data_IF_853560314578
#
_entry.id   IF_853560314578
#
_cell.length_a   1.000
_cell.length_b   1.000
_cell.length_c   1.000
_cell.angle_alpha   90.00
_cell.angle_beta   90.00
_cell.angle_gamma   90.00
#
_symmetry.space_group_name_H-M   'P 1'
#
loop_
_entity.id
_entity.type
_entity.pdbx_description
1 polymer ?
#
# COMPACT_ATOMS: atom_id res chain seq x y z
N UNK A 1 8.18 8.22 1.09
CA UNK A 1 7.36 6.92 1.48
C UNK A 1 7.46 6.85 3.19
N UNK A 2 8.87 7.00 3.43
CA UNK A 2 8.85 6.71 5.48
C UNK A 2 7.93 8.22 5.95
N UNK A 3 7.98 9.12 5.34
CA UNK A 3 7.83 10.58 5.97
C UNK A 3 5.87 10.57 6.11
N UNK A 4 5.90 10.42 4.81
CA UNK A 4 4.14 9.98 4.59
C UNK A 4 3.55 9.00 5.66
N UNK A 5 4.39 7.75 5.53
CA UNK A 5 3.81 6.64 6.39
C UNK A 5 3.49 7.14 7.95
N UNK A 6 4.98 8.16 8.81
CA UNK A 6 4.85 8.86 9.68
C UNK A 6 3.77 9.27 10.25
N UNK A 7 3.37 10.44 9.07
CA UNK A 7 2.48 11.27 9.39
C UNK A 7 0.99 10.25 9.15
N UNK A 8 0.71 9.10 8.77
CA UNK A 8 -0.65 8.44 8.17
C UNK A 8 -0.50 7.74 9.80
N UNK A 9 0.38 7.27 10.21
CA UNK A 9 0.07 6.65 11.81
C UNK A 9 -0.13 7.89 13.17
N UNK A 10 0.50 8.53 12.71
CA UNK A 10 0.60 9.89 13.90
C UNK A 10 -1.17 10.41 14.21
N UNK A 11 -1.52 10.77 12.65
CA UNK A 11 -2.86 11.10 12.44
C UNK A 11 -3.79 9.94 12.84
N UNK A 12 -3.87 8.69 12.86
CA UNK A 12 -4.18 7.61 13.35
C UNK A 12 -4.31 7.58 14.71
N UNK A 13 -3.17 8.54 15.84
CA UNK A 13 -3.17 8.09 17.01
C UNK A 13 -1.96 6.84 17.45
N UNK A 14 -0.99 6.60 16.42
CA UNK A 14 -0.32 6.03 16.44
C UNK A 14 1.17 6.73 17.12
N UNK A 15 1.74 6.60 18.93
CA UNK A 15 2.74 6.96 19.10
C UNK A 15 3.88 5.87 19.65
N UNK A 16 5.00 6.82 19.42
CA UNK A 16 6.21 5.89 20.56
C UNK A 16 6.68 4.38 19.65
N UNK A 17 6.30 3.06 20.04
CA UNK A 17 7.43 1.87 19.90
C UNK A 17 5.81 1.27 18.97
N UNK A 18 4.91 1.51 19.45
CA UNK A 18 3.73 1.17 18.39
C UNK A 18 3.39 1.62 16.91
N UNK A 19 3.86 2.75 16.95
CA UNK A 19 4.20 3.70 15.65
C UNK A 19 5.65 2.71 14.94
N UNK A 20 6.99 3.03 15.71
CA UNK A 20 8.39 2.89 15.35
C UNK A 20 7.87 1.11 14.82
N UNK A 21 7.25 0.15 15.43
CA UNK A 21 7.05 -1.09 14.94
C UNK A 21 6.16 -1.29 13.85
N UNK A 22 5.34 -0.62 13.03
CA UNK A 22 4.70 -0.39 11.71
C UNK A 22 5.40 0.13 11.15
N UNK A 23 6.18 1.04 11.27
CA UNK A 23 7.07 1.96 10.20
C UNK A 23 8.37 0.83 9.80
N UNK A 24 8.51 -0.49 10.84
CA UNK A 24 9.36 -1.36 10.60
C UNK A 24 9.10 -2.56 9.68
N UNK A 25 7.80 -2.61 9.86
CA UNK A 25 7.59 -4.02 9.34
C UNK A 25 6.87 -3.92 8.33
N UNK A 26 6.26 -2.11 7.12
CA UNK A 26 6.22 -1.73 6.32
C UNK A 26 7.73 -1.82 5.53
N UNK A 27 8.25 -1.18 6.01
CA UNK A 27 9.76 -1.00 5.76
C UNK A 27 9.89 -2.21 5.01
N UNK A 28 10.55 -3.30 6.33
CA UNK A 28 10.47 -4.75 6.05
C UNK A 28 9.94 -5.73 4.60
N UNK A 29 8.47 -4.92 4.77
CA UNK A 29 7.76 -5.62 3.54
C UNK A 29 8.00 -4.85 2.02
N UNK A 30 8.51 -3.91 1.81
CA UNK A 30 8.90 -2.97 0.33
C UNK A 30 10.39 -3.48 0.60
N UNK A 31 11.16 -4.03 1.22
CA UNK A 31 12.11 -4.37 0.91
C UNK A 31 12.00 -5.71 0.33
N UNK A 32 10.86 -6.73 0.73
CA UNK A 32 11.14 -8.16 0.41
C UNK A 32 10.22 -7.85 -0.77
N UNK A 33 9.63 -6.52 -1.25
CA UNK A 33 8.97 -6.10 -2.47
C UNK A 33 9.51 -6.15 -3.78
N UNK A 34 10.74 -5.35 -3.42
CA UNK A 34 11.87 -5.10 -4.05
C UNK A 34 12.68 -6.22 -4.57
N UNK A 35 13.26 -7.47 -3.32
CA UNK A 35 13.68 -8.34 -3.72
C UNK A 35 12.46 -9.67 -4.85
N UNK A 36 11.14 -9.14 -4.63
CA UNK A 36 10.45 -9.96 -5.32
C UNK A 36 10.15 -11.44 -4.57
N UNK A 37 10.40 -11.58 -3.23
CA UNK A 37 10.30 -12.38 -2.10
C UNK A 37 9.19 -12.06 -0.90
N UNK A 38 7.58 -11.36 -2.02
CA UNK A 38 6.66 -11.39 -1.22
C UNK A 38 5.54 -12.82 -1.38
N UNK A 39 4.82 -13.13 -0.49
CA UNK A 39 4.28 -14.14 -0.13
C UNK A 39 2.89 -13.80 -1.06
N UNK A 40 2.38 -14.83 -2.00
CA UNK A 40 1.60 -14.46 -2.64
C UNK A 40 0.19 -14.91 -1.59
N UNK A 41 -0.75 -14.12 -2.08
CA UNK A 41 -2.41 -14.01 -0.77
C UNK A 41 -1.77 -13.79 0.36
N UNK A 42 -0.87 -13.66 1.07
CA UNK A 42 0.13 -13.33 2.70
C UNK A 42 -0.11 -12.06 2.54
N UNK A 43 1.05 -11.58 1.79
CA UNK A 43 1.49 -10.21 1.12
C UNK A 43 0.94 -9.40 0.38
N UNK A 44 0.07 -10.01 -0.35
CA UNK A 44 -0.06 -9.43 -2.17
C UNK A 44 -1.36 -9.71 -2.44
N UNK A 45 -2.12 -9.10 -2.68
CA UNK A 45 -3.48 -9.23 -3.28
C UNK A 45 -3.56 -8.87 -4.78
N UNK A 46 -3.84 -8.91 -5.74
CA UNK A 46 -3.97 -8.53 -7.17
C UNK A 46 -4.04 -10.23 -8.12
N UNK A 47 -3.78 -9.37 -9.66
CA UNK A 47 -4.47 -7.98 -10.12
C UNK A 47 -5.87 -7.43 -9.51
N UNK A 48 -6.61 -6.39 -9.54
CA UNK A 48 -7.36 -6.10 -8.80
C UNK A 48 -8.68 -5.81 -9.65
N UNK A 49 -9.28 -6.45 -9.93
CA UNK A 49 -10.27 -7.11 -11.20
C UNK A 49 -11.23 -5.72 -11.00
N UNK A 50 -11.94 -5.11 -9.87
CA UNK A 50 -12.70 -3.96 -9.85
C UNK A 50 -11.76 -2.62 -10.09
N UNK A 51 -10.96 -2.63 -10.75
CA UNK A 51 -10.11 -1.55 -11.01
C UNK A 51 -9.66 -1.81 -13.05
N UNK A 52 -10.22 -1.20 -13.58
CA UNK A 52 -9.89 -1.21 -15.36
C UNK A 52 -9.23 -0.34 -15.60
N UNK A 53 -8.60 -0.56 -16.44
CA UNK A 53 -7.14 0.18 -17.19
C UNK A 53 -6.28 0.19 -16.34
N UNK A 54 -5.65 -0.96 -15.36
CA UNK A 54 -4.63 -0.52 -14.81
C UNK A 54 -4.33 -2.02 -13.98
N UNK A 55 -3.53 -2.80 -14.31
CA UNK A 55 -2.89 -4.33 -13.14
C UNK A 55 -2.59 -4.21 -11.86
N UNK A 56 -3.60 -3.26 -10.92
CA UNK A 56 -3.21 -2.59 -9.91
C UNK A 56 -2.91 -3.88 -8.56
N UNK A 57 -2.09 -4.26 -7.82
CA UNK A 57 -1.49 -5.17 -7.06
C UNK A 57 -1.97 -4.45 -5.48
N UNK A 58 -2.17 -5.11 -4.25
CA UNK A 58 -1.98 -4.64 -3.56
C UNK A 58 -1.20 -5.49 -2.51
N UNK A 59 0.33 -4.46 -1.91
CA UNK A 59 0.84 -5.01 -0.56
C UNK A 59 0.48 -4.59 0.55
N UNK A 60 0.55 -6.15 1.39
CA UNK A 60 -0.20 -6.10 2.89
C UNK A 60 0.50 -5.91 3.89
N UNK A 61 0.20 -5.01 4.87
CA UNK A 61 1.24 -5.24 5.84
C UNK A 61 0.05 -5.21 7.36
N UNK A 62 0.31 -6.10 8.37
CA UNK A 62 -0.45 -6.31 10.00
C UNK A 62 0.32 -6.31 10.62
N UNK A 63 0.23 -5.32 11.98
CA UNK A 63 0.90 -5.27 13.01
C UNK A 63 -0.11 -5.42 14.05
N UNK A 64 -0.09 -6.67 14.65
CA UNK A 64 -0.97 -6.84 15.71
C UNK A 64 -0.02 -5.90 17.17
N UNK A 65 -1.09 -5.34 17.99
CA UNK A 65 -0.77 -4.74 18.97
C UNK A 65 -1.33 -5.50 20.69
N UNK A 66 0.17 -5.96 21.24
CA UNK A 66 -0.18 -6.96 22.36
C UNK A 66 -0.90 -8.40 21.65
N UNK A 67 -1.33 -8.57 22.98
CA UNK A 67 -2.47 -10.37 22.76
C UNK A 67 -3.41 -10.17 22.00
N UNK A 68 -4.27 -9.21 21.49
CA UNK A 68 -5.37 -8.99 21.21
C UNK A 68 -5.40 -8.90 19.33
N UNK A 69 -6.66 -8.90 18.83
CA UNK A 69 -6.90 -8.89 17.49
C UNK A 69 -7.31 -7.32 16.91
N UNK A 70 -6.73 -6.50 17.81
CA UNK A 70 -6.55 -5.21 17.16
C UNK A 70 -5.22 -5.08 16.19
N UNK A 71 -5.47 -5.21 15.48
CA UNK A 71 -3.92 -5.11 14.53
C UNK A 71 -3.97 -3.85 13.43
N UNK A 72 -2.91 -2.99 13.58
CA UNK A 72 -3.01 -2.26 12.55
C UNK A 72 -2.53 -2.64 11.12
N UNK A 73 -3.87 -2.34 10.19
CA UNK A 73 -3.32 -2.86 8.67
C UNK A 73 -3.27 -1.40 7.93
N UNK A 74 -1.80 -1.39 7.57
CA UNK A 74 -1.69 -0.88 6.12
C UNK A 74 -1.60 -1.30 5.16
N UNK A 75 -1.96 -1.19 3.89
CA UNK A 75 -1.99 -1.14 2.74
C UNK A 75 -1.43 -0.53 1.44
N UNK A 76 -0.38 -0.67 0.33
CA UNK A 76 0.11 -0.12 0.15
C UNK A 76 -0.30 -0.36 -1.39
N UNK A 77 -0.79 0.10 -2.42
CA UNK A 77 -1.40 -0.16 -3.80
C UNK A 77 -0.29 0.31 -4.99
N UNK A 78 0.13 -0.70 -5.57
CA UNK A 78 1.57 -0.87 -7.11
C UNK A 78 0.76 -1.38 -8.43
N UNK A 79 1.31 -0.53 -8.85
CA UNK A 79 1.50 -1.18 -10.07
C UNK A 79 3.06 -1.86 -10.76
N UNK A 80 3.10 -2.28 -11.54
CA UNK A 80 4.10 -2.91 -13.41
C UNK A 80 3.90 -2.01 -14.07
N UNK A 81 4.12 -0.93 -14.71
CA UNK A 81 3.79 -0.19 -15.56
C UNK A 81 4.85 -0.66 -16.72
N UNK A 82 4.13 -1.39 -17.99
CA UNK A 82 5.45 -1.95 -18.81
C UNK A 82 5.89 -1.17 -19.50
N UNK A 83 6.00 0.41 -19.79
CA UNK A 83 6.92 1.18 -20.43
C UNK A 83 7.69 1.66 -19.38
N UNK A 84 7.96 1.58 -18.03
CA UNK A 84 9.45 1.32 -17.51
C UNK A 84 9.67 -0.12 -16.91
N UNK A 85 9.69 -1.05 -17.85
CA UNK A 85 9.81 -2.64 -17.68
C UNK A 85 11.65 -2.28 -17.80
N UNK A 86 12.64 -2.74 -17.27
CA UNK A 86 13.81 -2.68 -17.67
C UNK A 86 14.61 -4.32 -18.27
N UNK A 87 15.35 -4.49 -18.98
CA UNK A 87 16.02 -5.40 -19.64
C UNK A 87 16.66 -6.11 -17.89
N UNK A 88 16.07 -7.36 -17.88
CA UNK A 88 15.82 -8.33 -17.17
C UNK A 88 15.46 -8.34 -15.60
N UNK A 89 14.23 -7.20 -15.30
CA UNK A 89 13.38 -6.61 -14.52
C UNK A 89 12.17 -6.36 -14.30
N UNK A 90 11.54 -6.37 -13.84
CA UNK A 90 10.14 -5.35 -13.68
C UNK A 90 10.10 -4.18 -12.50
N UNK A 91 9.67 -3.05 -12.65
CA UNK A 91 10.19 -2.14 -12.17
C UNK A 91 8.15 -1.66 -11.61
N UNK A 92 8.33 -2.01 -10.21
CA UNK A 92 7.17 -1.46 -9.13
C UNK A 92 7.24 -0.26 -8.53
N UNK A 93 5.68 0.26 -8.87
CA UNK A 93 5.73 1.56 -8.35
C UNK A 93 4.53 1.92 -7.67
N UNK A 94 5.17 2.57 -6.56
CA UNK A 94 4.05 2.55 -5.39
C UNK A 94 3.11 3.83 -5.82
N UNK A 95 1.43 3.59 -5.90
CA UNK A 95 0.55 4.36 -5.73
C UNK A 95 0.24 5.03 -4.66
N UNK A 96 -0.44 4.43 -3.83
CA UNK A 96 -0.95 4.78 -3.31
C UNK A 96 -1.10 3.91 -1.40
N UNK A 97 -1.14 4.55 -0.10
CA UNK A 97 -0.97 3.60 0.70
C UNK A 97 -2.42 4.47 2.07
N UNK A 98 -2.89 3.72 2.64
CA UNK A 98 -3.73 4.13 3.69
C UNK A 98 -3.59 2.67 4.92
N UNK A 99 -4.62 2.76 6.05
CA UNK A 99 -5.10 2.44 7.01
C UNK A 99 -6.19 1.60 6.71
N UNK A 100 -6.25 0.99 6.64
CA UNK A 100 -7.53 -0.41 6.67
C UNK A 100 -7.58 -0.21 8.37
N UNK A 101 -9.35 0.49 7.99
CA UNK A 101 -10.32 0.07 8.93
C UNK A 101 -11.11 -1.12 8.62
N UNK A 102 -11.28 -1.73 9.69
CA UNK A 102 -12.33 -2.99 9.52
C UNK A 102 -13.13 -3.14 10.73
N UNK A 103 -13.96 -1.83 11.49
CA UNK A 103 -14.87 -1.63 12.69
C UNK A 103 -15.64 -1.75 12.17
N UNK A 104 -16.34 -0.85 10.63
CA UNK A 104 -17.88 -1.05 10.10
C UNK A 104 -17.72 -2.32 8.92
N UNK A 105 -17.99 -3.54 9.22
CA UNK A 105 -17.94 -4.62 7.93
C UNK A 105 -19.24 -4.19 6.79
N UNK A 106 -19.90 -2.94 6.93
CA UNK A 106 -20.94 -2.48 5.82
C UNK A 106 -20.26 -1.73 4.46
N UNK A 107 -19.22 -0.97 5.40
CA UNK A 107 -18.30 0.04 4.50
C UNK A 107 -16.88 -0.81 4.31
N UNK A 108 -16.36 -1.60 4.93
CA UNK A 108 -15.06 -1.92 4.33
C UNK A 108 -14.98 -2.04 3.16
N UNK A 109 -16.00 -2.64 2.51
CA UNK A 109 -15.43 -2.76 0.88
C UNK A 109 -16.17 -1.42 -0.27
N UNK A 110 -16.89 -0.41 0.52
CA UNK A 110 -17.08 0.65 0.03
C UNK A 110 -15.59 1.84 -0.12
N UNK A 111 -15.45 1.84 1.00
CA UNK A 111 -13.59 2.61 1.46
C UNK A 111 -12.71 2.06 0.47
N UNK A 112 -12.65 0.52 0.64
CA UNK A 112 -11.62 -0.14 0.46
C UNK A 112 -12.13 0.03 -1.67
N UNK A 113 -12.93 0.62 -2.33
CA UNK A 113 -13.19 1.10 -3.82
C UNK A 113 -12.80 2.14 -3.81
N UNK A 114 -12.68 3.00 -3.15
CA UNK A 114 -12.41 4.69 -2.76
C UNK A 114 -11.15 4.84 -3.24
N UNK A 115 -10.16 3.78 -1.94
CA UNK A 115 -9.09 4.05 -1.97
C UNK A 115 -8.28 3.46 -2.74
N UNK A 116 -8.78 2.16 -4.02
CA UNK A 116 -8.46 1.72 -5.13
C UNK A 116 -8.48 2.93 -6.20
N UNK A 117 -9.75 3.62 -6.37
CA UNK A 117 -9.68 5.10 -6.76
C UNK A 117 -8.63 6.12 -7.17
N UNK A 118 -8.47 6.19 -5.68
CA UNK A 118 -7.01 7.18 -5.54
C UNK A 118 -6.16 6.83 -5.84
N UNK A 119 -5.67 5.31 -6.16
CA UNK A 119 -4.45 4.85 -6.59
C UNK A 119 -4.63 4.75 -7.98
N UNK A 120 -5.22 4.48 -8.43
CA UNK A 120 -6.41 5.00 -10.14
C UNK A 120 -5.90 5.75 -10.80
N UNK A 121 -6.52 7.03 -9.92
CA UNK A 121 -6.08 8.23 -10.17
C UNK A 121 -4.67 8.96 -10.48
N UNK A 122 -3.93 8.46 -9.00
CA UNK A 122 -2.49 8.35 -9.30
C UNK A 122 -1.77 8.14 -10.90
N UNK A 123 -2.20 6.68 -10.90
CA UNK A 123 -1.40 6.25 -11.77
C UNK A 123 -1.39 7.03 -13.14
N UNK A 124 -2.75 7.78 -13.63
CA UNK A 124 -3.33 8.00 -14.57
C UNK A 124 -2.45 9.62 -14.78
N UNK A 125 -2.61 10.29 -13.44
CA UNK A 125 -1.37 11.46 -13.32
C UNK A 125 0.00 11.42 -13.51
N UNK A 126 0.47 10.33 -12.74
CA UNK A 126 1.87 9.91 -13.16
C UNK A 126 2.37 9.93 -14.48
N UNK A 127 1.70 8.80 -15.23
CA UNK A 127 1.90 8.71 -16.64
C UNK A 127 2.08 9.93 -17.47
N UNK A 128 1.65 10.68 -17.30
CA UNK A 128 2.12 12.27 -18.13
C UNK A 128 3.45 13.01 -18.06
N UNK A 129 4.23 12.34 -17.21
CA UNK A 129 5.08 12.77 -16.98
C UNK A 129 6.75 12.92 -15.99
N UNK A 130 6.40 12.31 -14.91
CA UNK A 130 6.69 12.35 -13.75
C UNK A 130 6.18 11.30 -12.64
N UNK A 131 6.80 9.62 -12.54
CA UNK A 131 6.47 9.45 -11.74
C UNK A 131 7.48 9.10 -10.28
N UNK A 132 6.84 9.72 -9.71
CA UNK A 132 7.37 10.74 -9.03
C UNK A 132 7.55 10.38 -6.79
N UNK A 133 7.07 8.89 -6.00
CA UNK A 133 6.81 9.30 -5.17
C UNK A 133 5.66 9.36 -4.10
N UNK A 134 5.14 8.39 -3.77
CA UNK A 134 3.92 8.58 -2.99
C UNK A 134 3.46 10.14 -1.99
N UNK A 135 2.29 10.72 -2.78
CA UNK A 135 2.23 12.37 -2.10
C UNK A 135 0.90 11.98 -1.54
N UNK A 136 1.13 11.84 0.14
CA UNK A 136 -0.14 12.19 0.27
C UNK A 136 -1.05 13.68 0.28
N UNK A 137 -1.99 13.70 0.21
CA UNK A 137 -2.79 14.97 0.39
C UNK A 137 -2.64 15.79 1.61
#
# INVERSE_FOLDING_TARGET
MAQALRQLLTEAGLEGEDRDRVMGEVAARMKRLVQGKLLPIHHVKGPMETVTGIDLFEVRTQVYRGEGIDGVLVRVYHVEPVDLTRVGGSTVVGLHMHLKDVSDPKQVRSRQDEELQHARKRYFEGRGGQWGGASLP
#
